data_IF_167465910424
#
_entry.id   IF_167465910424
#
_cell.length_a   1.000
_cell.length_b   1.000
_cell.length_c   1.000
_cell.angle_alpha   90.00
_cell.angle_beta   90.00
_cell.angle_gamma   90.00
#
_symmetry.space_group_name_H-M   'P 1'
#
loop_
_entity.id
_entity.type
_entity.pdbx_description
1 polymer ?
#
# COMPACT_ATOMS: atom_id res chain seq x y z
N UNK A 1 53.28 63.86 -11.19
CA UNK A 1 51.44 63.62 -11.64
C UNK A 1 51.12 62.00 -12.20
N UNK A 2 50.25 61.65 -11.76
CA UNK A 2 50.50 59.75 -11.66
C UNK A 2 48.22 59.95 -12.01
N UNK A 3 48.05 59.73 -12.93
CA UNK A 3 46.75 59.08 -13.01
C UNK A 3 46.04 58.51 -12.63
N UNK A 4 45.24 58.54 -11.61
CA UNK A 4 44.39 57.34 -10.96
C UNK A 4 43.15 57.16 -12.27
N UNK A 5 42.99 56.47 -12.99
CA UNK A 5 42.02 55.58 -13.15
C UNK A 5 41.05 54.34 -12.07
N UNK A 6 40.01 55.17 -12.37
CA UNK A 6 39.20 54.32 -11.25
C UNK A 6 37.99 53.49 -12.00
N UNK A 7 37.97 52.06 -11.88
CA UNK A 7 37.08 50.94 -12.01
C UNK A 7 36.01 50.75 -11.75
N UNK A 8 35.02 51.39 -12.52
CA UNK A 8 33.36 51.23 -11.83
C UNK A 8 33.07 49.46 -12.13
N UNK A 9 32.62 49.07 -10.93
CA UNK A 9 31.76 47.54 -10.71
C UNK A 9 30.41 47.95 -11.07
N UNK A 10 30.05 47.52 -11.57
CA UNK A 10 28.33 47.33 -11.25
C UNK A 10 27.80 45.93 -10.98
N UNK A 11 27.53 46.10 -9.86
CA UNK A 11 26.42 45.36 -9.12
C UNK A 11 25.31 44.68 -9.84
N UNK A 12 25.07 44.14 -10.28
CA UNK A 12 23.98 42.85 -10.62
C UNK A 12 23.24 42.95 -9.49
N UNK A 13 21.86 43.31 -9.13
CA UNK A 13 21.11 42.81 -8.24
C UNK A 13 20.16 41.55 -8.45
N UNK A 14 20.77 40.55 -8.07
CA UNK A 14 19.51 39.63 -8.43
C UNK A 14 18.51 39.26 -7.76
N UNK A 15 17.36 39.70 -7.93
CA UNK A 15 16.17 39.86 -6.67
C UNK A 15 15.79 38.40 -6.84
N UNK A 16 16.03 37.82 -5.49
CA UNK A 16 15.47 35.99 -5.67
C UNK A 16 14.24 36.60 -5.07
N UNK A 17 13.22 35.81 -5.76
CA UNK A 17 12.02 35.80 -5.35
C UNK A 17 11.92 34.59 -4.78
N UNK A 18 12.00 34.83 -3.34
CA UNK A 18 11.51 33.86 -2.33
C UNK A 18 10.30 33.32 -2.01
N UNK A 19 9.94 32.13 -3.47
CA UNK A 19 8.46 31.22 -2.78
C UNK A 19 8.34 31.00 -1.54
N UNK A 20 7.74 31.51 -0.88
CA UNK A 20 7.61 30.65 0.35
C UNK A 20 6.38 29.93 -0.05
N UNK A 21 6.77 28.71 -0.17
CA UNK A 21 6.51 27.74 -0.23
C UNK A 21 4.89 27.48 1.18
N UNK A 22 3.74 28.03 1.21
CA UNK A 22 2.67 27.69 1.44
C UNK A 22 2.13 26.47 2.25
N UNK A 23 2.58 26.02 3.57
CA UNK A 23 2.60 24.79 3.73
C UNK A 23 0.99 24.71 3.99
N UNK A 24 0.53 23.67 2.89
CA UNK A 24 -0.62 23.28 3.05
C UNK A 24 -0.88 22.13 4.21
N UNK A 25 -1.85 23.00 5.19
CA UNK A 25 -2.17 21.88 6.47
C UNK A 25 -3.15 21.05 6.33
N UNK A 26 -2.83 20.12 6.86
CA UNK A 26 -3.62 18.55 6.72
C UNK A 26 -5.23 18.69 6.36
N UNK A 27 -5.62 20.28 6.82
CA UNK A 27 -7.61 20.64 6.86
C UNK A 27 -7.69 20.69 5.01
N UNK A 28 -6.59 20.97 4.00
CA UNK A 28 -6.82 21.19 2.34
C UNK A 28 -7.33 20.14 1.85
N UNK A 29 -6.56 18.76 2.18
CA UNK A 29 -6.76 17.53 1.33
C UNK A 29 -8.37 17.00 1.73
N UNK A 30 -8.36 16.14 0.42
CA UNK A 30 -9.72 15.09 1.32
C UNK A 30 -9.10 14.18 2.33
N UNK A 31 -10.40 13.78 2.47
CA UNK A 31 -10.20 12.65 4.04
C UNK A 31 -10.19 11.18 2.87
N UNK A 32 -10.78 11.31 1.77
CA UNK A 32 -10.94 10.01 1.20
C UNK A 32 -10.68 10.16 -0.39
N UNK A 33 -10.69 9.17 -1.04
CA UNK A 33 -10.15 9.42 -2.64
C UNK A 33 -12.12 10.05 -3.36
N UNK A 34 -11.39 11.20 -4.31
CA UNK A 34 -12.42 11.74 -5.01
C UNK A 34 -12.88 10.65 -6.24
N UNK A 35 -12.46 9.78 -6.62
CA UNK A 35 -13.17 8.86 -7.26
C UNK A 35 -13.24 7.32 -6.94
N UNK A 36 -13.46 6.91 -7.14
CA UNK A 36 -13.76 5.27 -6.67
C UNK A 36 -12.80 4.45 -8.20
N UNK A 37 -12.04 3.41 -7.17
CA UNK A 37 -10.35 3.12 -7.99
C UNK A 37 -11.10 1.24 -8.09
N UNK A 38 -10.45 0.48 -9.11
CA UNK A 38 -10.29 -0.44 -9.40
C UNK A 38 -8.76 -0.97 -9.64
N UNK A 39 -8.21 -1.85 -9.03
CA UNK A 39 -6.89 -2.11 -9.55
C UNK A 39 -6.52 -3.90 -10.10
N UNK A 40 -5.78 -3.83 -11.24
CA UNK A 40 -5.52 -5.22 -11.61
C UNK A 40 -4.22 -5.54 -11.52
N UNK A 41 -3.54 -6.84 -10.53
CA UNK A 41 -2.27 -7.01 -10.30
C UNK A 41 -2.12 -9.17 -10.40
N UNK A 42 -1.03 -9.06 -10.42
CA UNK A 42 -0.56 -10.58 -10.50
C UNK A 42 -0.11 -10.97 -9.36
N UNK A 43 0.60 -12.77 -9.05
CA UNK A 43 1.03 -12.91 -8.34
C UNK A 43 2.54 -11.92 -8.19
N UNK A 44 2.67 -12.14 -8.94
CA UNK A 44 4.49 -11.45 -9.40
C UNK A 44 4.00 -10.01 -10.24
N UNK A 45 5.41 -9.56 -9.90
CA UNK A 45 5.11 -7.59 -10.86
C UNK A 45 4.66 -8.09 -12.31
N UNK A 46 4.15 -7.21 -13.09
CA UNK A 46 3.40 -7.32 -14.45
C UNK A 46 4.28 -7.28 -15.82
N UNK A 47 4.75 -8.03 -15.94
CA UNK A 47 5.56 -7.75 -17.39
C UNK A 47 5.28 -6.49 -18.25
N UNK A 48 5.77 -5.98 -19.28
CA UNK A 48 5.26 -4.82 -20.21
C UNK A 48 4.41 -5.31 -20.97
N UNK A 49 4.36 -6.84 -21.27
CA UNK A 49 3.61 -7.22 -22.01
C UNK A 49 1.85 -7.40 -21.44
N UNK A 50 2.15 -7.71 -20.45
CA UNK A 50 0.86 -7.84 -19.48
C UNK A 50 0.21 -6.11 -18.99
N UNK A 51 1.21 -5.10 -18.55
CA UNK A 51 0.91 -3.79 -18.79
C UNK A 51 0.19 -3.31 -20.12
N UNK A 52 0.65 -3.51 -21.06
CA UNK A 52 -0.33 -3.14 -21.97
C UNK A 52 -1.38 -3.53 -22.31
N UNK A 53 -1.34 -4.71 -22.27
CA UNK A 53 -3.09 -6.10 -22.77
C UNK A 53 -3.76 -5.09 -21.50
N UNK A 54 -3.77 -5.35 -20.36
CA UNK A 54 -4.66 -4.72 -19.14
C UNK A 54 -4.69 -3.19 -19.68
N UNK A 55 -3.91 -2.46 -19.54
CA UNK A 55 -3.99 -1.03 -19.86
C UNK A 55 -5.04 -1.01 -21.42
N UNK A 56 -4.81 -1.92 -22.31
CA UNK A 56 -5.49 -1.70 -23.47
C UNK A 56 -7.28 -2.04 -23.24
N UNK A 57 -7.39 -3.05 -22.46
CA UNK A 57 -8.45 -3.77 -21.64
C UNK A 57 -9.61 -2.24 -20.83
N UNK A 58 -8.37 -1.98 -19.88
CA UNK A 58 -8.87 -0.95 -19.48
C UNK A 58 -9.51 0.33 -20.34
N UNK A 59 -9.56 0.76 -20.96
CA UNK A 59 -9.35 1.89 -22.08
C UNK A 59 -10.54 1.05 -23.05
N UNK A 60 -10.37 0.01 -23.54
CA UNK A 60 -11.52 -0.15 -24.31
C UNK A 60 -13.37 -0.67 -23.81
N UNK A 61 -12.98 -0.74 -22.09
CA UNK A 61 -13.95 -0.65 -21.28
C UNK A 61 -14.56 0.95 -20.93
N UNK A 62 -13.90 1.85 -21.10
CA UNK A 62 -14.22 3.24 -20.96
C UNK A 62 -13.65 3.97 -19.71
N UNK A 63 -12.06 3.65 -19.13
CA UNK A 63 -12.20 4.09 -18.03
C UNK A 63 -10.56 4.20 -18.02
N UNK A 64 -9.41 4.94 -17.13
CA UNK A 64 -8.30 5.34 -17.34
C UNK A 64 -7.35 4.54 -16.66
N UNK A 65 -6.31 3.34 -17.22
CA UNK A 65 -5.00 2.85 -16.27
C UNK A 65 -4.40 3.84 -16.11
N UNK A 66 -3.46 3.12 -15.06
CA UNK A 66 -2.30 3.89 -14.43
C UNK A 66 -1.91 2.85 -13.93
N UNK A 67 -0.02 3.06 -14.07
CA UNK A 67 0.89 1.84 -13.75
C UNK A 67 1.58 2.13 -12.48
N UNK A 68 0.79 1.30 -11.37
CA UNK A 68 1.78 1.86 -9.97
C UNK A 68 2.80 0.70 -9.40
N UNK A 69 3.56 1.23 -9.19
CA UNK A 69 4.80 0.99 -8.22
C UNK A 69 4.77 0.58 -6.93
N UNK A 70 4.76 -0.68 -6.19
CA UNK A 70 5.25 -0.34 -4.48
C UNK A 70 6.56 -0.90 -4.01
N UNK A 71 7.78 0.14 -4.29
CA UNK A 71 9.03 -0.38 -3.74
C UNK A 71 8.72 -0.01 -2.29
N UNK A 72 9.80 -0.59 -1.08
CA UNK A 72 9.98 -0.81 -0.12
C UNK A 72 11.60 0.30 -0.44
N UNK A 73 11.68 1.43 -0.15
CA UNK A 73 12.85 2.60 -0.27
C UNK A 73 13.42 2.48 1.32
N UNK A 74 14.80 1.98 1.13
CA UNK A 74 15.36 2.96 1.78
C UNK A 74 15.99 4.16 2.73
N UNK A 75 15.39 4.26 3.92
CA UNK A 75 15.71 5.77 4.48
C UNK A 75 16.76 5.22 5.64
N UNK A 76 17.45 6.42 5.23
CA UNK A 76 18.92 6.27 6.26
C UNK A 76 19.17 7.67 6.70
N UNK A 77 18.57 9.07 6.37
CA UNK A 77 18.49 10.16 7.35
C UNK A 77 17.06 10.90 6.61
N UNK A 78 16.41 12.09 8.17
CA UNK A 78 15.56 12.33 7.79
C UNK A 78 16.26 14.08 8.56
N UNK A 79 15.97 15.14 7.95
CA UNK A 79 16.38 16.57 8.66
C UNK A 79 15.43 17.59 8.20
N UNK A 80 15.02 18.16 9.64
CA UNK A 80 14.64 19.27 9.45
C UNK A 80 15.90 20.48 9.74
N UNK A 81 15.23 21.63 9.01
CA UNK A 81 15.59 22.64 8.66
C UNK A 81 17.21 22.79 9.18
N UNK A 82 17.87 21.91 7.87
CA UNK A 82 19.54 21.02 8.04
C UNK A 82 19.73 20.65 9.07
N UNK A 83 18.89 20.27 10.34
CA UNK A 83 19.42 19.53 11.29
C UNK A 83 18.97 18.16 11.45
N UNK A 84 19.73 17.00 11.60
CA UNK A 84 19.55 15.80 11.75
C UNK A 84 18.00 15.32 12.93
N UNK A 85 17.40 14.73 12.30
CA UNK A 85 16.04 14.30 13.35
C UNK A 85 16.53 12.59 13.30
N UNK A 86 17.28 12.10 12.46
CA UNK A 86 17.48 10.77 12.10
C UNK A 86 18.76 10.84 11.33
N UNK A 87 19.73 9.79 11.63
CA UNK A 87 21.11 9.44 10.77
C UNK A 87 21.37 7.89 11.24
N UNK A 88 21.37 6.92 10.01
CA UNK A 88 21.96 5.87 10.23
C UNK A 88 22.79 5.76 9.09
N UNK A 89 24.04 5.11 9.63
CA UNK A 89 25.57 5.04 9.52
C UNK A 89 25.83 3.54 9.05
N UNK A 90 26.33 2.80 8.30
CA UNK A 90 26.99 1.55 8.01
C UNK A 90 26.13 0.55 7.28
N UNK A 91 24.94 1.27 6.90
CA UNK A 91 24.26 0.45 5.79
C UNK A 91 23.36 0.19 6.59
N UNK A 92 22.48 0.31 7.94
CA UNK A 92 21.14 1.17 8.42
C UNK A 92 20.15 1.58 7.79
N UNK A 93 19.53 0.92 8.15
CA UNK A 93 17.99 1.60 6.82
C UNK A 93 16.84 1.38 7.60
N UNK A 94 15.84 2.05 7.36
CA UNK A 94 14.46 1.77 7.96
C UNK A 94 13.45 1.74 6.73
N UNK A 95 12.77 0.97 6.22
CA UNK A 95 12.13 0.21 5.13
C UNK A 95 10.90 1.36 5.14
N UNK A 96 10.85 2.12 4.02
CA UNK A 96 9.77 2.79 3.53
C UNK A 96 8.88 2.48 2.41
N UNK A 97 7.64 1.89 2.92
CA UNK A 97 6.73 1.42 1.60
C UNK A 97 6.24 2.97 0.90
N UNK A 98 6.58 2.48 -0.55
CA UNK A 98 6.23 3.91 -0.75
C UNK A 98 5.64 3.13 -2.14
N UNK A 99 4.74 4.59 -2.54
CA UNK A 99 3.53 4.45 -3.80
C UNK A 99 4.19 4.72 -4.54
N UNK A 100 4.17 4.74 -6.01
CA UNK A 100 5.14 5.61 -7.19
C UNK A 100 3.55 5.64 -7.99
N UNK A 101 3.40 6.21 -8.71
CA UNK A 101 1.83 6.97 -9.30
C UNK A 101 2.53 8.05 -10.29
N UNK A 102 1.74 7.52 -11.32
CA UNK A 102 1.63 8.91 -12.11
C UNK A 102 1.10 9.89 -11.76
N UNK A 103 1.19 11.59 -12.23
CA UNK A 103 0.63 12.42 -11.00
C UNK A 103 -0.89 12.75 -11.70
N UNK A 104 -1.46 12.13 -12.81
CA UNK A 104 -2.83 12.12 -13.23
C UNK A 104 -3.53 11.08 -12.08
N UNK A 105 -2.84 10.12 -11.76
CA UNK A 105 -3.91 9.04 -10.44
C UNK A 105 -4.18 10.03 -9.49
N UNK A 106 -2.98 10.37 -9.35
CA UNK A 106 -2.51 11.36 -7.67
C UNK A 106 -4.07 12.56 -8.04
N UNK A 107 -4.14 12.93 -9.08
CA UNK A 107 -4.88 14.27 -9.10
C UNK A 107 -6.53 13.78 -9.80
N UNK A 108 -6.81 12.42 -10.04
CA UNK A 108 -7.94 12.13 -10.18
C UNK A 108 -8.38 11.63 -9.13
N UNK A 109 -7.80 10.67 -8.27
CA UNK A 109 -7.65 10.04 -6.82
C UNK A 109 -7.45 11.27 -5.74
N UNK A 110 -6.55 12.53 -5.27
CA UNK A 110 -6.62 13.06 -4.14
C UNK A 110 -6.55 14.67 -4.41
N UNK A 111 -7.17 15.03 -5.77
CA UNK A 111 -7.57 16.14 -6.64
C UNK A 111 -6.07 16.93 -7.18
N UNK A 112 -6.26 18.46 -7.44
CA UNK A 112 -5.27 19.17 -8.10
C UNK A 112 -4.00 19.64 -7.06
N UNK A 113 -4.65 20.13 -5.79
CA UNK A 113 -3.66 20.61 -4.62
C UNK A 113 -2.92 19.51 -4.73
N UNK A 114 -2.88 18.07 -4.16
CA UNK A 114 -1.98 17.17 -4.04
C UNK A 114 -1.21 16.88 -4.84
N UNK A 115 -2.05 16.69 -6.47
CA UNK A 115 -0.86 16.53 -7.44
C UNK A 115 0.08 17.68 -7.61
N UNK A 116 -0.25 19.15 -7.63
CA UNK A 116 0.68 20.06 -7.69
C UNK A 116 2.10 19.48 -6.77
N UNK A 117 1.89 19.14 -5.10
CA UNK A 117 2.96 18.53 -4.75
C UNK A 117 3.86 17.55 -5.19
N UNK A 118 3.36 16.49 -5.81
CA UNK A 118 4.24 15.69 -6.35
C UNK A 118 4.40 15.69 -7.61
N UNK A 119 3.95 16.77 -8.21
CA UNK A 119 4.51 17.76 -9.53
C UNK A 119 5.43 18.62 -9.12
N UNK A 120 5.84 19.22 -8.26
CA UNK A 120 7.60 19.34 -7.77
C UNK A 120 8.39 18.96 -6.98
N UNK A 121 8.09 17.40 -7.51
CA UNK A 121 9.02 16.35 -7.01
C UNK A 121 8.98 16.29 -5.46
N UNK A 122 8.05 16.61 -4.79
CA UNK A 122 8.09 16.27 -2.98
C UNK A 122 7.11 14.89 -3.14
N UNK A 123 6.99 14.59 -1.79
CA UNK A 123 7.01 13.61 -1.55
C UNK A 123 5.26 13.50 -0.82
N UNK A 124 4.33 12.81 -0.45
CA UNK A 124 3.07 12.66 0.33
C UNK A 124 3.91 12.02 1.23
N UNK A 125 3.68 12.01 2.85
CA UNK A 125 3.65 11.15 3.25
C UNK A 125 2.60 10.67 3.96
N UNK A 126 1.88 9.60 4.35
CA UNK A 126 0.64 8.66 5.04
C UNK A 126 0.31 9.21 6.44
N UNK A 127 -0.21 10.14 7.40
CA UNK A 127 -0.51 10.61 8.40
C UNK A 127 0.47 9.68 9.54
N UNK A 128 -0.01 8.22 9.44
CA UNK A 128 0.38 6.96 10.56
C UNK A 128 1.95 7.06 10.34
N UNK A 129 2.52 7.06 9.45
CA UNK A 129 4.05 7.42 9.14
C UNK A 129 4.49 8.68 9.69
N UNK A 130 3.85 9.42 9.20
CA UNK A 130 4.76 10.89 9.74
C UNK A 130 4.16 10.57 11.79
N UNK A 131 3.05 10.40 12.09
CA UNK A 131 3.49 10.04 13.57
C UNK A 131 4.19 9.84 14.08
N UNK A 132 4.45 7.90 13.50
CA UNK A 132 5.52 7.19 13.69
C UNK A 132 6.61 7.78 14.28
N UNK A 133 6.88 8.56 13.28
CA UNK A 133 8.50 9.55 13.11
C UNK A 133 8.47 10.64 13.87
N UNK A 134 7.64 11.44 13.91
CA UNK A 134 7.28 12.87 13.94
C UNK A 134 7.76 13.69 13.10
N UNK A 135 7.45 13.50 11.91
CA UNK A 135 7.32 14.03 10.33
C UNK A 135 6.79 15.13 10.49
N UNK A 136 7.35 16.03 9.83
CA UNK A 136 6.46 17.53 9.46
C UNK A 136 6.65 17.87 8.15
N UNK A 137 5.96 18.52 7.56
CA UNK A 137 6.47 19.36 5.87
C UNK A 137 7.65 20.25 5.83
N UNK A 138 8.15 19.99 5.03
CA UNK A 138 9.42 20.81 4.71
C UNK A 138 10.77 19.78 5.30
N UNK A 139 9.91 18.43 5.98
CA UNK A 139 11.35 17.61 6.25
C UNK A 139 12.09 16.85 4.79
N UNK A 140 13.21 16.65 5.29
CA UNK A 140 14.26 16.20 4.14
C UNK A 140 14.28 15.00 4.27
N UNK A 141 13.92 13.36 4.04
CA UNK A 141 13.68 12.70 3.77
C UNK A 141 15.83 11.50 2.85
N UNK A 142 16.47 10.97 2.96
CA UNK A 142 17.62 10.81 2.26
C UNK A 142 17.11 8.70 2.23
N UNK A 143 16.69 9.18 1.00
CA UNK A 143 16.41 7.51 0.43
C UNK A 143 17.71 7.13 -0.15
N UNK A 144 17.14 5.87 -0.39
CA UNK A 144 18.32 5.11 -1.09
C UNK A 144 17.69 4.31 -2.43
N UNK A 145 19.09 4.86 -3.46
CA UNK A 145 18.34 3.62 -4.54
C UNK A 145 19.18 2.29 -4.37
N UNK A 146 19.09 1.42 -5.72
CA UNK A 146 19.89 0.11 -5.66
C UNK A 146 21.01 0.00 -5.22
N UNK A 147 22.41 1.38 -5.72
CA UNK A 147 23.40 1.55 -5.28
C UNK A 147 23.71 2.13 -4.24
N UNK A 148 22.96 1.94 -3.22
CA UNK A 148 22.93 2.87 -2.57
C UNK A 148 23.34 4.27 -2.14
N UNK A 149 23.54 5.09 -3.60
CA UNK A 149 23.64 6.49 -3.22
C UNK A 149 22.41 7.16 -2.66
N UNK A 150 22.56 8.35 -2.08
CA UNK A 150 21.67 9.72 -1.45
C UNK A 150 20.98 9.96 -2.99
N UNK A 151 19.51 10.16 -2.34
CA UNK A 151 18.36 11.01 -2.92
C UNK A 151 17.85 11.15 -1.99
N UNK A 152 17.75 13.07 -2.01
CA UNK A 152 17.30 13.73 -1.03
C UNK A 152 15.81 14.23 -1.36
N UNK A 153 14.40 13.54 -0.82
CA UNK A 153 13.52 14.20 -0.83
C UNK A 153 12.54 14.76 -0.15
N UNK A 154 11.92 16.48 -0.38
CA UNK A 154 10.97 16.66 1.03
C UNK A 154 9.55 16.49 1.02
N UNK A 155 9.22 16.39 2.16
CA UNK A 155 7.98 15.99 2.42
C UNK A 155 7.29 17.37 1.92
N UNK A 156 6.20 17.23 1.20
CA UNK A 156 5.33 18.01 0.74
C UNK A 156 4.26 18.34 1.07
N UNK A 157 3.86 16.92 1.39
CA UNK A 157 2.47 16.72 2.58
C UNK A 157 2.42 16.09 3.12
N UNK A 158 1.65 16.08 4.28
CA UNK A 158 1.32 14.76 5.26
C UNK A 158 -0.53 14.75 4.84
N UNK A 159 -1.06 13.06 4.24
CA UNK A 159 -2.09 12.91 3.45
C UNK A 159 -2.87 11.65 4.36
N UNK A 160 -4.01 11.73 4.56
CA UNK A 160 -4.89 10.47 4.67
C UNK A 160 -3.76 9.29 4.07
N UNK A 161 -3.77 8.00 5.63
CA UNK A 161 -2.89 6.38 4.72
C UNK A 161 -3.49 6.17 3.24
N UNK A 162 -4.91 6.27 3.00
CA UNK A 162 -5.20 5.85 1.65
C UNK A 162 -5.00 6.37 0.35
N UNK A 163 -4.48 7.16 0.47
CA UNK A 163 -3.63 8.12 -0.64
C UNK A 163 -2.59 7.81 -0.94
N UNK A 164 -1.51 6.90 0.25
CA UNK A 164 -0.44 6.12 0.44
C UNK A 164 -0.20 4.47 0.22
N UNK A 165 -1.77 4.11 0.05
CA UNK A 165 -1.88 2.53 0.26
C UNK A 165 -2.02 2.17 1.52
N UNK A 166 -1.84 2.91 2.29
CA UNK A 166 -1.83 2.82 3.79
C UNK A 166 0.19 2.42 4.27
N UNK A 167 1.08 2.76 3.16
CA UNK A 167 2.05 2.87 3.43
C UNK A 167 2.84 4.14 3.82
N UNK A 168 4.65 4.03 3.81
CA UNK A 168 4.58 5.60 4.61
C UNK A 168 4.94 6.64 3.57
N UNK A 169 5.03 6.42 1.91
CA UNK A 169 5.06 7.67 1.18
C UNK A 169 4.27 7.18 0.00
N UNK A 170 3.71 8.45 -0.50
CA UNK A 170 3.75 8.38 -2.58
C UNK A 170 5.05 9.65 -2.73
N UNK A 171 5.38 9.02 -4.05
CA UNK A 171 6.26 10.28 -5.13
C UNK A 171 5.66 9.77 -6.43
N UNK A 172 5.89 10.88 -7.05
CA UNK A 172 5.21 10.66 -8.65
C UNK A 172 6.22 10.00 -9.67
N UNK A 173 5.81 9.28 -10.77
CA UNK A 173 6.67 8.49 -11.52
C UNK A 173 8.04 8.81 -11.78
N UNK A 174 7.90 10.28 -12.21
CA UNK A 174 9.37 10.85 -12.84
C UNK A 174 10.12 11.18 -11.35
N UNK A 175 9.91 12.20 -10.09
CA UNK A 175 10.73 11.41 -9.08
C UNK A 175 11.30 10.56 -8.66
N UNK A 176 10.56 9.34 -8.56
CA UNK A 176 10.76 8.21 -8.22
C UNK A 176 11.81 7.34 -9.32
N UNK A 177 12.35 8.27 -10.49
CA UNK A 177 13.27 7.77 -11.83
C UNK A 177 14.59 8.02 -11.02
N UNK A 178 14.68 8.98 -10.27
CA UNK A 178 16.47 8.95 -9.49
C UNK A 178 16.68 7.88 -8.86
N UNK A 179 15.64 6.91 -8.27
CA UNK A 179 16.00 6.03 -7.63
C UNK A 179 16.76 4.92 -8.40
N UNK A 180 16.13 4.77 -9.72
CA UNK A 180 16.36 3.47 -10.70
C UNK A 180 14.97 2.52 -11.10
N UNK A 181 14.79 2.44 -11.75
CA UNK A 181 14.20 1.25 -12.51
C UNK A 181 13.77 0.18 -11.21
N UNK A 182 12.06 0.16 -11.73
CA UNK A 182 11.23 -0.47 -10.43
C UNK A 182 10.17 -1.05 -11.46
N UNK A 183 9.66 -2.57 -10.55
CA UNK A 183 8.81 -3.35 -11.18
C UNK A 183 7.36 -2.72 -11.47
N UNK A 184 6.60 -2.93 -11.97
CA UNK A 184 5.02 -2.97 -12.07
C UNK A 184 4.49 -3.61 -10.91
N UNK A 185 3.46 -3.10 -10.23
CA UNK A 185 3.22 -4.08 -9.00
C UNK A 185 1.56 -4.03 -9.73
N UNK A 186 0.77 -3.13 -10.63
CA UNK A 186 -0.31 -3.54 -10.57
C UNK A 186 -0.65 -2.23 -11.74
N UNK A 187 -2.02 -2.22 -12.45
CA UNK A 187 -2.54 -1.39 -13.17
C UNK A 187 -3.85 -0.69 -12.23
N UNK A 188 -3.81 0.19 -11.95
CA UNK A 188 -4.97 1.14 -11.29
C UNK A 188 -5.47 1.76 -12.16
N UNK A 189 -7.30 1.52 -11.82
CA UNK A 189 -8.06 2.07 -12.69
C UNK A 189 -9.34 3.71 -12.13
N UNK A 190 -8.95 4.41 -12.95
CA UNK A 190 -10.29 5.48 -12.25
C UNK A 190 -11.11 6.16 -13.74
N UNK A 191 -11.62 7.03 -13.49
CA UNK A 191 -12.98 7.33 -14.47
C UNK A 191 -13.77 6.16 -14.72
N UNK A 192 -13.81 5.50 -14.03
CA UNK A 192 -14.76 4.35 -14.14
C UNK A 192 -16.06 4.92 -14.68
N UNK A 193 -16.57 4.58 -15.36
CA UNK A 193 -18.02 4.56 -16.15
C UNK A 193 -18.78 3.39 -15.50
N UNK A 194 -18.24 2.16 -15.99
CA UNK A 194 -18.94 1.13 -15.97
C UNK A 194 -18.20 0.07 -15.20
N UNK A 195 -17.98 -0.66 -14.01
CA UNK A 195 -17.13 -1.78 -13.59
C UNK A 195 -17.25 -2.97 -14.71
N UNK A 196 -18.04 -3.27 -14.87
CA UNK A 196 -18.91 -4.18 -16.29
C UNK A 196 -18.47 -4.05 -17.52
N UNK A 197 -18.18 -2.67 -18.15
CA UNK A 197 -17.69 -2.54 -19.08
C UNK A 197 -15.95 -2.43 -18.85
N UNK A 198 -15.23 -2.29 -18.11
CA UNK A 198 -13.78 -2.33 -17.46
C UNK A 198 -14.11 -3.72 -17.59
N UNK A 199 -14.22 -4.85 -17.02
CA UNK A 199 -14.21 -6.39 -17.03
C UNK A 199 -14.61 -6.95 -18.77
N UNK A 200 -15.25 -6.83 -19.12
CA UNK A 200 -15.57 -6.99 -20.71
C UNK A 200 -14.22 -6.90 -21.36
N UNK A 201 -13.53 -5.22 -21.14
CA UNK A 201 -12.98 -5.14 -21.73
C UNK A 201 -11.41 -5.81 -21.57
N UNK A 202 -11.29 -6.10 -20.54
CA UNK A 202 -10.05 -6.88 -20.08
C UNK A 202 -10.33 -8.22 -20.19
N UNK A 203 -11.10 -8.80 -20.48
CA UNK A 203 -11.73 -10.46 -20.83
C UNK A 203 -11.73 -10.19 -22.71
N UNK A 204 -11.68 -8.95 -22.98
CA UNK A 204 -11.17 -9.37 -24.61
C UNK A 204 -10.24 -9.15 -24.80
N UNK A 205 -9.05 -8.41 -24.17
CA UNK A 205 -7.80 -8.40 -23.94
C UNK A 205 -6.75 -10.03 -23.66
N UNK A 206 -8.11 -10.90 -23.16
CA UNK A 206 -7.20 -12.06 -22.43
C UNK A 206 -7.00 -11.76 -21.11
N UNK A 207 -7.34 -11.04 -20.42
CA UNK A 207 -7.35 -10.48 -19.07
C UNK A 207 -8.52 -11.56 -18.17
N UNK A 208 -8.37 -12.56 -17.55
CA UNK A 208 -9.47 -13.13 -16.86
C UNK A 208 -9.02 -12.88 -15.39
N UNK A 209 -9.81 -12.21 -14.41
CA UNK A 209 -9.78 -12.27 -13.26
C UNK A 209 -10.07 -13.35 -12.44
N UNK A 210 -9.34 -13.44 -11.46
CA UNK A 210 -9.32 -14.84 -10.29
C UNK A 210 -8.65 -16.87 -10.92
N UNK A 211 -7.69 -15.82 -11.97
CA UNK A 211 -7.15 -16.76 -12.64
C UNK A 211 -5.42 -16.62 -11.93
N UNK A 212 -4.88 -15.60 -13.37
CA UNK A 212 -3.28 -14.98 -13.08
C UNK A 212 -3.78 -13.84 -12.35
N UNK A 213 -5.04 -13.11 -12.63
CA UNK A 213 -4.86 -11.76 -11.98
C UNK A 213 -5.62 -11.24 -11.00
N UNK A 214 -5.61 -10.59 -10.48
CA UNK A 214 -6.66 -10.49 -9.52
C UNK A 214 -6.95 -9.00 -9.18
N UNK A 215 -8.14 -9.00 -9.02
CA UNK A 215 -9.22 -7.45 -8.80
C UNK A 215 -9.35 -7.17 -7.54
N UNK A 216 -8.71 -5.95 -7.08
CA UNK A 216 -9.48 -5.16 -5.92
C UNK A 216 -10.11 -4.17 -6.49
N UNK A 217 -10.69 -3.23 -5.70
CA UNK A 217 -11.73 -2.28 -5.79
C UNK A 217 -12.00 -1.68 -4.76
N UNK A 218 -12.15 0.14 -4.36
CA UNK A 218 -12.11 0.50 -3.62
C UNK A 218 -13.30 0.52 -2.30
N UNK A 219 -14.36 -0.32 -3.00
CA UNK A 219 -16.00 -0.64 -2.54
C UNK A 219 -15.55 -1.86 -2.33
N UNK A 220 -14.00 -2.82 -1.95
CA UNK A 220 -14.06 -4.22 -1.37
C UNK A 220 -14.76 -4.41 -0.25
N UNK A 221 -15.25 -5.18 0.17
CA UNK A 221 -15.75 -5.46 1.73
C UNK A 221 -14.51 -5.70 2.72
N UNK A 222 -14.85 -5.00 3.55
CA UNK A 222 -13.62 -5.38 5.17
C UNK A 222 -13.70 -7.35 4.71
N UNK A 223 -12.34 -7.09 4.75
CA UNK A 223 -11.46 -8.76 4.78
C UNK A 223 -11.04 -8.84 5.91
N UNK A 224 -11.71 -9.94 6.53
CA UNK A 224 -10.87 -10.51 7.86
C UNK A 224 -9.32 -10.86 7.67
N UNK A 225 -8.74 -11.14 6.48
CA UNK A 225 -7.39 -11.39 6.19
C UNK A 225 -6.88 -10.57 5.13
N UNK A 226 -7.55 -9.14 6.07
CA UNK A 226 -6.72 -7.90 4.99
C UNK A 226 -5.42 -7.71 6.17
N UNK A 227 -4.18 -7.43 5.53
CA UNK A 227 -2.95 -7.53 6.26
C UNK A 227 -3.22 -5.74 6.39
N UNK A 228 -2.10 -4.94 7.43
CA UNK A 228 -1.82 -4.25 7.87
C UNK A 228 -1.22 -3.62 6.82
N UNK A 229 -1.04 -2.20 6.72
CA UNK A 229 0.10 -1.32 5.98
C UNK A 229 1.71 -1.43 7.00
N UNK A 230 2.38 -1.02 6.12
CA UNK A 230 3.64 -1.01 6.70
C UNK A 230 4.14 -0.13 8.33
N UNK A 231 2.86 1.44 7.52
CA UNK A 231 3.00 2.28 8.85
C UNK A 231 2.32 1.82 10.05
N UNK A 232 0.93 1.40 9.43
CA UNK A 232 0.18 0.97 11.06
C UNK A 232 1.10 -0.56 11.70
N UNK A 233 1.74 -0.96 11.05
CA UNK A 233 2.77 -2.06 11.39
C UNK A 233 3.79 -1.60 12.44
N UNK A 234 4.25 -0.24 11.98
CA UNK A 234 5.17 0.23 12.72
C UNK A 234 5.07 1.25 13.78
N UNK A 235 3.59 1.56 13.93
CA UNK A 235 2.69 2.42 14.77
C UNK A 235 2.34 1.02 15.93
N UNK A 236 1.94 0.14 15.54
CA UNK A 236 1.61 -0.83 16.39
C UNK A 236 2.60 -1.35 16.82
N UNK A 237 3.64 -2.09 16.62
CA UNK A 237 4.93 -3.07 16.71
C UNK A 237 6.52 -2.56 17.15
N UNK A 238 6.35 -1.30 16.81
CA UNK A 238 7.72 -0.33 16.76
C UNK A 238 8.67 -0.54 15.02
N UNK A 239 8.68 0.72 14.85
CA UNK A 239 9.46 0.82 13.82
C UNK A 239 11.18 0.11 14.30
N UNK A 240 11.15 -0.25 13.38
CA UNK A 240 13.61 -1.13 13.53
C UNK A 240 13.70 -0.41 11.90
N UNK A 241 15.21 -0.14 12.37
CA UNK A 241 16.29 -0.34 11.31
C UNK A 241 16.93 -1.92 11.31
N UNK A 242 17.05 -2.10 9.88
CA UNK A 242 17.95 -3.01 9.68
C UNK A 242 18.73 -3.25 8.46
N UNK A 243 19.53 -3.97 8.42
CA UNK A 243 20.78 -4.38 7.23
C UNK A 243 20.69 -5.47 6.82
N UNK A 244 20.97 -5.63 5.11
CA UNK A 244 20.58 -6.75 4.20
C UNK A 244 22.24 -7.53 4.72
N UNK A 245 21.90 -8.85 4.94
CA UNK A 245 23.02 -9.94 4.83
C UNK A 245 23.42 -10.62 3.60
N UNK A 246 23.43 -12.38 3.82
CA UNK A 246 23.70 -12.65 2.89
C UNK A 246 22.07 -13.29 2.51
N UNK A 247 21.69 -13.41 0.97
CA UNK A 247 20.80 -13.48 0.45
C UNK A 247 19.62 -12.72 0.88
N UNK A 248 18.38 -13.48 1.05
CA UNK A 248 17.40 -12.72 1.75
C UNK A 248 17.27 -12.62 2.85
N UNK A 249 18.19 -12.49 3.83
CA UNK A 249 18.60 -12.68 5.15
C UNK A 249 18.50 -10.56 5.03
N UNK A 250 17.67 -10.43 6.55
CA UNK A 250 18.58 -9.07 7.44
C UNK A 250 18.77 -9.74 8.80
N UNK A 251 19.57 -8.71 9.42
CA UNK A 251 19.88 -8.02 10.44
C UNK A 251 18.64 -7.04 11.06
N UNK A 252 18.04 -7.25 11.90
CA UNK A 252 17.23 -6.32 12.55
C UNK A 252 17.88 -5.66 13.91
N UNK A 253 17.93 -4.53 13.97
CA UNK A 253 18.48 -3.62 15.38
C UNK A 253 18.15 -4.28 16.58
N UNK A 254 19.41 -4.77 17.18
CA UNK A 254 19.38 -5.43 18.69
C UNK A 254 18.69 -4.51 20.05
N UNK A 255 18.73 -3.42 19.69
CA UNK A 255 17.79 -2.27 20.69
C UNK A 255 16.33 -2.89 20.43
N UNK A 256 16.07 -2.62 18.95
CA UNK A 256 14.51 -3.02 18.95
C UNK A 256 14.36 -4.62 19.06
N UNK A 257 15.20 -5.74 18.91
CA UNK A 257 14.89 -6.68 19.67
C UNK A 257 14.18 -7.21 20.87
N UNK A 258 15.71 -6.52 21.11
CA UNK A 258 15.83 -6.38 23.05
C UNK A 258 14.28 -6.47 23.71
N UNK A 259 14.23 -5.02 23.05
CA UNK A 259 12.84 -4.53 24.06
C UNK A 259 11.40 -4.80 23.22
N UNK A 260 11.57 -5.63 22.16
CA UNK A 260 9.99 -6.05 21.39
C UNK A 260 9.86 -7.41 21.15
N UNK A 261 11.10 -8.61 21.21
CA UNK A 261 11.04 -10.17 20.88
C UNK A 261 11.27 -10.79 22.66
N UNK A 262 9.62 -11.69 22.53
CA UNK A 262 10.13 -12.40 23.32
C UNK A 262 10.78 -13.98 23.03
N UNK A 263 11.57 -14.25 23.35
CA UNK A 263 12.87 -15.16 23.17
C UNK A 263 12.11 -16.17 23.71
N UNK A 264 12.04 -17.42 23.22
CA UNK A 264 12.40 -19.13 23.49
C UNK A 264 10.80 -19.06 24.46
N UNK A 265 10.07 -18.34 24.14
CA UNK A 265 8.71 -18.38 24.67
C UNK A 265 7.49 -20.02 24.24
N UNK A 266 7.74 -20.46 24.93
CA UNK A 266 6.91 -22.08 24.96
C UNK A 266 5.41 -21.32 25.87
N UNK A 267 4.27 -22.06 24.62
CA UNK A 267 2.77 -22.04 25.27
C UNK A 267 2.32 -22.74 26.06
N UNK A 268 1.45 -23.15 26.54
CA UNK A 268 1.05 -24.05 27.80
C UNK A 268 -0.22 -24.81 27.25
N UNK A 269 -1.23 -24.88 26.14
CA UNK A 269 -2.26 -25.60 26.12
C UNK A 269 -1.92 -26.27 24.85
N UNK A 270 -1.39 -25.70 23.81
CA UNK A 270 -0.82 -26.12 22.61
C UNK A 270 0.62 -25.89 22.70
N UNK A 271 1.50 -26.85 22.52
CA UNK A 271 2.86 -26.63 22.75
C UNK A 271 3.76 -26.19 21.51
N UNK A 272 3.29 -25.00 21.28
CA UNK A 272 4.13 -24.63 19.85
C UNK A 272 5.47 -23.53 20.84
N UNK A 273 6.30 -23.42 20.28
CA UNK A 273 7.94 -22.67 21.24
C UNK A 273 8.28 -21.71 19.63
N UNK A 274 8.31 -20.30 20.36
CA UNK A 274 8.33 -19.27 19.34
C UNK A 274 9.38 -18.03 19.92
N UNK A 275 9.88 -17.60 19.06
CA UNK A 275 10.71 -16.64 19.12
C UNK A 275 9.43 -15.05 18.91
N UNK A 276 8.20 -14.83 19.37
CA UNK A 276 7.51 -13.91 19.08
C UNK A 276 7.52 -12.27 19.15
N UNK A 277 7.10 -11.50 18.48
CA UNK A 277 6.93 -10.23 19.08
C UNK A 277 5.96 -9.93 20.59
N UNK A 278 6.75 -9.27 21.67
CA UNK A 278 5.52 -9.78 23.14
C UNK A 278 4.35 -9.32 22.90
N UNK A 279 3.91 -8.21 22.36
CA UNK A 279 2.58 -7.95 22.30
C UNK A 279 1.63 -9.05 21.37
N UNK A 280 1.82 -10.19 20.63
CA UNK A 280 1.32 -10.90 19.69
C UNK A 280 1.90 -12.54 21.18
N UNK A 281 2.56 -12.60 21.58
CA UNK A 281 2.63 -13.55 22.37
C UNK A 281 0.69 -14.01 23.13
N UNK A 282 0.48 -12.99 24.17
CA UNK A 282 -0.79 -13.72 24.54
C UNK A 282 -1.75 -13.37 23.66
N UNK A 283 -2.31 -12.85 22.25
CA UNK A 283 -2.82 -13.29 21.56
C UNK A 283 -2.79 -14.79 20.60
N UNK A 284 -1.11 -15.12 20.74
CA UNK A 284 -1.72 -16.78 20.04
C UNK A 284 -1.73 -17.81 21.61
N UNK A 285 -1.09 -17.14 22.90
CA UNK A 285 -1.60 -17.85 23.94
C UNK A 285 -3.20 -18.29 24.14
N UNK A 286 -4.07 -17.07 23.90
CA UNK A 286 -5.53 -17.19 24.27
C UNK A 286 -5.90 -17.78 22.52
N UNK A 287 -5.42 -17.69 21.64
CA UNK A 287 -5.58 -18.78 20.38
C UNK A 287 -5.49 -20.19 20.75
N UNK A 288 -4.54 -20.53 20.93
CA UNK A 288 -4.10 -21.73 21.50
C UNK A 288 -5.04 -22.25 22.48
N UNK A 289 -5.19 -21.76 23.58
CA UNK A 289 -6.49 -21.83 24.93
C UNK A 289 -7.54 -21.96 24.37
N UNK A 290 -7.92 -21.09 23.31
CA UNK A 290 -9.35 -21.17 23.01
C UNK A 290 -9.41 -22.76 21.89
N UNK A 291 -8.58 -22.83 20.93
CA UNK A 291 -8.85 -24.50 20.23
C UNK A 291 -8.46 -25.49 20.98
N UNK A 292 -7.50 -25.60 21.99
CA UNK A 292 -8.05 -26.54 23.40
C UNK A 292 -9.27 -26.99 23.70
N UNK A 293 -9.61 -25.45 24.29
CA UNK A 293 -11.04 -25.72 25.03
C UNK A 293 -12.26 -26.54 23.84
N UNK A 294 -12.05 -26.40 22.49
CA UNK A 294 -13.01 -26.43 21.69
C UNK A 294 -12.40 -27.57 21.25
N UNK A 295 -11.92 -28.22 21.47
CA UNK A 295 -11.20 -29.75 21.71
C UNK A 295 -10.64 -30.24 19.87
N UNK A 296 -10.10 -28.97 19.36
CA UNK A 296 -9.53 -28.60 17.95
C UNK A 296 -7.88 -29.03 17.87
N UNK A 297 -7.14 -29.41 19.26
CA UNK A 297 -5.78 -29.17 19.27
C UNK A 297 -5.08 -30.63 18.26
N UNK A 298 -6.25 -31.48 17.50
CA UNK A 298 -5.37 -32.27 16.40
C UNK A 298 -5.01 -31.82 15.20
N UNK A 299 -5.51 -30.71 14.72
CA UNK A 299 -5.54 -30.05 13.75
C UNK A 299 -4.26 -28.67 14.29
N UNK A 300 -3.66 -29.24 15.25
CA UNK A 300 -2.44 -27.96 15.10
C UNK A 300 -0.99 -29.52 15.31
N UNK A 301 -0.20 -29.44 14.23
CA UNK A 301 0.97 -30.25 14.18
C UNK A 301 2.16 -29.31 15.17
N UNK A 302 1.81 -29.59 16.33
CA UNK A 302 3.22 -29.30 16.79
C UNK A 302 4.34 -29.40 16.53
N UNK A 303 4.99 -30.40 16.01
CA UNK A 303 5.74 -30.79 15.53
C UNK A 303 6.48 -30.51 14.35
N UNK A 304 5.36 -30.49 13.60
CA UNK A 304 5.97 -29.63 12.17
C UNK A 304 5.95 -27.97 12.39
N UNK A 305 4.82 -27.71 13.43
CA UNK A 305 4.78 -26.09 13.30
C UNK A 305 6.20 -25.43 13.91
N UNK A 306 6.54 -26.58 15.21
CA UNK A 306 8.18 -25.88 15.57
C UNK A 306 9.26 -26.22 14.92
N UNK A 307 9.03 -27.27 13.68
CA UNK A 307 9.95 -26.74 13.32
C UNK A 307 10.29 -25.91 12.20
N UNK A 308 9.17 -25.66 11.60
CA UNK A 308 9.47 -24.62 10.37
C UNK A 308 8.35 -23.40 10.56
N UNK A 309 7.73 -23.29 11.31
CA UNK A 309 6.60 -22.14 11.24
C UNK A 309 6.83 -21.08 12.72
N UNK A 310 8.04 -20.94 12.86
CA UNK A 310 8.36 -19.78 14.02
C UNK A 310 7.94 -18.38 13.51
N UNK A 311 7.57 -17.41 14.70
CA UNK A 311 7.16 -16.02 14.79
C UNK A 311 8.45 -15.18 13.89
N UNK A 312 9.66 -14.82 14.93
CA UNK A 312 10.77 -14.25 14.69
C UNK A 312 11.92 -14.43 13.10
N UNK A 313 11.87 -14.29 11.91
CA UNK A 313 13.06 -14.27 11.76
C UNK A 313 13.33 -12.82 10.74
N UNK A 314 14.79 -12.54 10.75
CA UNK A 314 14.90 -11.27 10.24
C UNK A 314 15.21 -11.67 8.83
N UNK A 315 14.01 -11.23 8.15
CA UNK A 315 14.33 -11.50 6.25
C UNK A 315 13.57 -10.85 5.51
N UNK A 316 13.84 -11.05 4.58
CA UNK A 316 12.48 -10.08 3.02
C UNK A 316 11.34 -11.17 2.65
N UNK A 317 10.66 -10.45 2.59
CA UNK A 317 9.64 -11.10 1.98
C UNK A 317 10.36 -11.60 0.48
N UNK A 318 9.56 -13.37 0.77
CA UNK A 318 9.76 -14.26 -0.02
C UNK A 318 9.69 -14.10 -1.64
N UNK A 319 8.59 -12.97 -1.75
CA UNK A 319 8.20 -12.88 -3.16
C UNK A 319 8.70 -11.49 -3.08
N UNK A 320 9.53 -10.00 -2.84
CA UNK A 320 10.12 -9.41 -2.59
C UNK A 320 10.95 -9.18 -3.64
N UNK A 321 10.87 -8.85 -4.66
CA UNK A 321 12.02 -8.46 -6.38
C UNK A 321 13.16 -7.31 -5.15
N UNK A 322 13.63 -6.62 -6.51
CA UNK A 322 14.42 -5.69 -6.05
C UNK A 322 13.58 -4.53 -5.76
N UNK A 323 14.25 -3.70 -4.15
CA UNK A 323 13.07 -3.29 -3.11
C UNK A 323 12.23 -3.52 -2.10
N UNK A 324 12.56 -5.01 -1.95
CA UNK A 324 11.83 -5.71 -0.98
C UNK A 324 11.86 -5.14 -0.11
N UNK A 325 10.22 -5.51 0.57
CA UNK A 325 9.76 -5.50 1.96
C UNK A 325 10.79 -6.20 2.95
N UNK A 326 10.93 -5.99 4.11
CA UNK A 326 11.12 -6.94 5.18
C UNK A 326 9.44 -7.90 5.36
N UNK A 327 9.94 -8.87 5.93
CA UNK A 327 9.12 -9.91 5.76
C UNK A 327 7.72 -9.63 7.20
N UNK A 328 6.58 -10.21 7.67
CA UNK A 328 6.26 -10.01 8.74
C UNK A 328 6.91 -10.52 9.91
N UNK A 329 7.69 -11.87 9.31
CA UNK A 329 7.76 -12.64 10.70
C UNK A 329 9.22 -11.52 11.12
N UNK A 330 9.98 -10.73 10.24
CA UNK A 330 10.94 -9.54 10.86
C UNK A 330 10.15 -8.50 11.88
N UNK A 331 9.00 -8.93 12.30
CA UNK A 331 8.16 -7.82 13.45
C UNK A 331 8.45 -9.09 14.12
N UNK A 332 8.32 -10.18 13.88
CA UNK A 332 7.73 -11.13 14.69
C UNK A 332 6.37 -11.78 15.02
N UNK A 333 5.35 -10.84 14.36
CA UNK A 333 4.11 -10.84 14.11
C UNK A 333 3.18 -12.09 13.45
N UNK A 334 4.03 -12.82 13.07
CA UNK A 334 3.19 -13.61 11.92
C UNK A 334 4.02 -15.21 13.38
N UNK A 335 3.36 -16.17 12.42
CA UNK A 335 3.50 -17.43 12.51
C UNK A 335 3.22 -18.57 11.84
N UNK A 336 3.64 -19.49 11.07
CA UNK A 336 3.23 -20.39 10.31
C UNK A 336 2.83 -21.68 11.08
N UNK A 337 1.95 -22.57 11.53
CA UNK A 337 1.10 -23.40 11.14
C UNK A 337 1.25 -24.75 9.95
N UNK A 338 1.49 -25.88 10.49
CA UNK A 338 0.96 -27.18 9.78
C UNK A 338 1.53 -26.86 8.54
N UNK A 339 3.23 -26.82 8.65
CA UNK A 339 3.69 -25.78 6.70
C UNK A 339 3.42 -26.53 6.05
N UNK A 340 3.58 -27.95 6.25
CA UNK A 340 3.69 -29.07 5.25
C UNK A 340 3.09 -29.60 4.85
N UNK A 341 1.42 -29.33 5.21
CA UNK A 341 0.29 -29.45 4.34
C UNK A 341 -0.33 -28.58 4.24
N UNK A 342 -0.03 -27.36 4.72
CA UNK A 342 -0.41 -25.83 4.12
C UNK A 342 0.91 -25.18 3.02
N UNK A 343 1.52 -25.33 2.47
CA UNK A 343 2.49 -24.61 1.80
C UNK A 343 1.88 -23.55 0.84
N UNK A 344 2.93 -22.88 0.86
CA UNK A 344 2.61 -21.06 0.41
C UNK A 344 2.48 -21.44 -1.72
N UNK A 345 1.07 -21.00 -1.72
CA UNK A 345 0.85 -21.20 -3.08
C UNK A 345 0.17 -22.46 -3.09
N UNK A 346 0.05 -23.60 -2.36
CA UNK A 346 -0.97 -24.69 -2.26
C UNK A 346 -2.53 -24.48 -1.56
N UNK A 347 -3.22 -25.20 -2.09
CA UNK A 347 -4.35 -25.36 -2.06
C UNK A 347 -4.59 -24.79 -0.25
N UNK A 348 -5.18 -24.19 0.41
CA UNK A 348 -5.23 -24.13 2.04
C UNK A 348 -5.77 -25.15 2.81
N UNK A 349 -5.62 -26.26 3.36
CA UNK A 349 -6.06 -27.34 4.49
C UNK A 349 -6.52 -27.12 5.71
N UNK A 350 -5.80 -25.46 6.47
CA UNK A 350 -6.01 -25.27 7.80
C UNK A 350 -7.47 -25.29 8.03
N UNK A 351 -7.99 -26.18 9.20
CA UNK A 351 -9.18 -26.10 9.58
C UNK A 351 -9.83 -24.73 10.18
N UNK A 352 -11.40 -24.53 9.24
CA UNK A 352 -11.63 -23.17 9.41
C UNK A 352 -12.21 -23.04 11.08
N UNK A 353 -12.31 -24.31 11.87
CA UNK A 353 -12.80 -23.56 12.89
C UNK A 353 -10.95 -22.77 13.74
N UNK A 354 -10.48 -23.31 13.80
CA UNK A 354 -9.02 -22.99 14.04
C UNK A 354 -9.12 -21.58 13.36
N UNK A 355 -9.00 -21.21 12.12
CA UNK A 355 -8.81 -19.95 11.51
C UNK A 355 -9.64 -19.32 11.96
N UNK A 356 -10.77 -19.17 12.35
CA UNK A 356 -12.11 -18.11 13.26
C UNK A 356 -11.35 -17.79 14.28
N UNK A 357 -10.60 -19.38 15.45
CA UNK A 357 -10.39 -18.53 16.14
C UNK A 357 -9.26 -17.62 16.32
N UNK A 358 -8.66 -17.73 15.35
CA UNK A 358 -7.66 -17.05 15.47
C UNK A 358 -7.92 -15.76 14.99
N UNK A 359 -8.63 -15.20 13.70
CA UNK A 359 -9.33 -14.05 13.24
C UNK A 359 -10.25 -13.72 14.72
N UNK A 360 -10.81 -14.20 15.66
CA UNK A 360 -11.11 -14.04 16.96
C UNK A 360 -10.03 -13.13 17.95
N UNK A 361 -8.87 -13.81 17.69
CA UNK A 361 -7.49 -13.75 18.55
C UNK A 361 -6.59 -12.34 17.72
N UNK A 362 -7.65 -12.09 16.75
CA UNK A 362 -6.58 -10.75 16.33
C UNK A 362 -5.70 -11.61 15.22
N UNK A 363 -5.84 -11.66 14.27
CA UNK A 363 -4.96 -12.60 13.55
C UNK A 363 -5.83 -12.49 11.93
N UNK A 364 -4.81 -11.88 10.81
CA UNK A 364 -5.35 -12.32 9.86
C UNK A 364 -5.02 -14.00 9.21
N UNK A 365 -5.56 -14.50 8.49
CA UNK A 365 -5.38 -15.67 7.69
C UNK A 365 -4.72 -15.90 6.15
N UNK A 366 -3.69 -16.48 5.94
CA UNK A 366 -2.93 -16.30 4.66
C UNK A 366 -2.95 -16.93 3.72
N UNK A 367 -4.28 -17.63 4.23
CA UNK A 367 -5.63 -18.97 3.53
C UNK A 367 -6.01 -18.08 2.10
N UNK A 368 -6.36 -17.03 2.23
CA UNK A 368 -7.12 -15.98 1.12
C UNK A 368 -6.36 -14.71 0.35
N UNK A 369 -4.71 -15.13 0.97
CA UNK A 369 -3.88 -14.03 0.24
C UNK A 369 -3.90 -14.71 -1.30
N UNK A 370 -3.43 -14.04 -2.28
CA UNK A 370 -2.82 -13.87 -3.45
C UNK A 370 -1.47 -13.93 -3.71
N UNK A 371 -0.46 -15.40 -3.89
CA UNK A 371 -1.06 -16.29 -4.04
C UNK A 371 -1.15 -16.74 -2.07
N UNK A 372 -2.22 -18.06 -2.32
CA UNK A 372 -2.79 -18.44 -0.86
C UNK A 372 -1.24 -18.86 -0.43
N UNK A 373 -1.22 -18.79 1.36
CA UNK A 373 -0.52 -19.34 2.31
C UNK A 373 -1.01 -19.36 3.60
N UNK A 374 -1.72 -20.55 3.21
CA UNK A 374 -2.64 -21.45 4.27
C UNK A 374 -1.83 -21.80 5.55
N UNK A 375 -0.42 -21.96 5.79
CA UNK A 375 0.11 -21.80 7.02
C UNK A 375 0.26 -20.75 7.86
N UNK A 376 0.28 -19.58 7.20
CA UNK A 376 0.17 -18.33 7.43
C UNK A 376 -0.78 -17.48 8.52
N UNK A 377 -0.30 -17.19 9.65
CA UNK A 377 -1.17 -16.04 10.34
C UNK A 377 -0.04 -14.75 10.78
N UNK A 378 -0.99 -13.99 10.70
CA UNK A 378 -0.45 -12.51 11.35
C UNK A 378 -1.16 -11.51 11.89
N UNK A 379 -0.81 -11.01 12.76
CA UNK A 379 -0.90 -10.19 14.06
C UNK A 379 -1.60 -9.35 13.58
N UNK A 380 -3.08 -8.58 13.92
CA UNK A 380 -3.32 -7.52 13.45
C UNK A 380 -3.97 -6.49 14.59
N UNK A 381 -3.97 -7.21 15.40
CA UNK A 381 -4.57 -5.71 16.73
C UNK A 381 -5.78 -5.85 17.25
N UNK A 382 -6.73 -6.28 15.97
CA UNK A 382 -8.51 -6.58 16.64
C UNK A 382 -8.92 -7.71 16.10
N UNK A 383 -9.81 -8.02 16.73
CA UNK A 383 -11.05 -9.10 16.48
C UNK A 383 -11.55 -8.88 14.94
N UNK A 384 -11.37 -10.02 14.31
CA UNK A 384 -12.08 -10.07 12.94
C UNK A 384 -12.74 -11.18 12.80
N UNK A 385 -12.72 -12.28 13.54
CA UNK A 385 -14.35 -13.36 13.28
C UNK A 385 -15.54 -13.19 13.32
N UNK A 386 -15.97 -11.71 13.39
CA UNK A 386 -17.42 -11.03 13.05
C UNK A 386 -17.85 -10.56 11.26
N UNK A 387 -16.75 -10.51 11.10
CA UNK A 387 -16.67 -9.61 9.21
C UNK A 387 -17.06 -10.90 8.49
N UNK A 388 -18.26 -10.76 8.09
CA UNK A 388 -18.64 -11.52 6.82
C UNK A 388 -17.82 -11.35 5.76
N UNK A 389 -17.44 -12.26 5.28
CA UNK A 389 -16.85 -12.36 4.25
C UNK A 389 -16.56 -13.73 3.38
N UNK A 390 -16.99 -13.64 2.04
CA UNK A 390 -17.47 -14.61 0.78
C UNK A 390 -15.90 -15.25 0.41
N UNK A 391 -15.06 -15.96 1.60
CA UNK A 391 -13.83 -16.76 1.69
C UNK A 391 -14.27 -17.94 0.61
N UNK A 392 -13.12 -18.39 -0.37
CA UNK A 392 -13.42 -19.39 -0.84
C UNK A 392 -12.33 -20.47 -0.20
N UNK A 393 -11.87 -20.65 1.03
CA UNK A 393 -11.43 -21.66 1.75
C UNK A 393 -12.43 -21.49 2.99
N UNK A 394 -12.60 -20.37 3.95
CA UNK A 394 -12.91 -20.54 5.14
C UNK A 394 -13.50 -19.07 5.48
N UNK A 395 -15.19 -19.28 5.17
CA UNK A 395 -15.82 -17.97 5.41
C UNK A 395 -15.54 -17.63 7.00
N UNK A 396 -16.47 -16.77 7.08
CA UNK A 396 -16.50 -16.81 8.74
C UNK A 396 -18.18 -16.73 9.02
N UNK A 397 -18.91 -17.26 9.89
CA UNK A 397 -20.16 -17.23 10.45
C UNK A 397 -20.97 -16.53 10.09
N UNK A 398 -20.40 -14.89 10.24
CA UNK A 398 -21.12 -13.76 10.52
C UNK A 398 -21.71 -13.45 8.72
N UNK A 399 -23.06 -12.72 9.09
CA UNK A 399 -23.42 -12.94 7.70
C UNK A 399 -23.06 -11.57 6.63
N UNK A 400 -23.02 -11.91 5.30
CA UNK A 400 -22.65 -11.05 4.19
C UNK A 400 -23.25 -9.87 4.45
N UNK A 401 -23.16 -8.41 5.03
CA UNK A 401 -23.71 -7.39 5.17
C UNK A 401 -23.81 -7.15 3.23
N UNK A 402 -24.62 -6.09 3.19
CA UNK A 402 -24.49 -5.30 1.78
C UNK A 402 -23.24 -5.15 1.68
N UNK A 403 -22.97 -4.39 0.51
CA UNK A 403 -22.07 -3.04 -0.09
C UNK A 403 -22.84 -2.49 -1.10
N UNK A 404 -22.62 -1.14 -0.66
CA UNK A 404 -23.09 -0.20 -1.69
C UNK A 404 -22.21 -0.17 -2.18
N UNK A 405 -22.11 0.20 -3.68
CA UNK A 405 -21.78 0.86 -4.83
C UNK A 405 -21.59 2.39 -4.69
N UNK A 406 -20.16 2.80 -4.84
CA UNK A 406 -20.18 4.03 -5.46
C UNK A 406 -20.88 4.58 -6.59
N UNK A 407 -21.55 5.75 -6.70
CA UNK A 407 -21.66 6.57 -8.10
C UNK A 407 -20.42 6.24 -8.69
N UNK A 408 -20.64 6.01 -10.09
CA UNK A 408 -19.89 6.06 -11.17
C UNK A 408 -20.25 6.79 -12.44
N UNK A 409 -18.99 7.72 -12.99
CA UNK A 409 -19.70 8.78 -13.94
C UNK A 409 -20.55 8.50 -14.95
N UNK A 410 -21.62 9.31 -15.03
CA UNK A 410 -22.60 9.25 -15.75
C UNK A 410 -22.28 9.96 -17.30
N UNK A 411 -21.89 9.19 -18.49
CA UNK A 411 -21.77 10.03 -20.03
C UNK A 411 -22.71 10.84 -19.78
N UNK A 412 -22.48 12.21 -19.68
CA UNK A 412 -23.63 12.89 -20.04
C UNK A 412 -23.21 13.40 -21.16
N UNK A 413 -24.47 12.36 -22.46
CA UNK A 413 -24.70 12.79 -23.56
C UNK A 413 -25.56 14.08 -23.74
N UNK A 414 -24.90 15.09 -23.92
CA UNK A 414 -24.91 16.40 -24.43
C UNK A 414 -25.64 15.95 -25.76
N UNK A 415 -26.53 15.71 -26.28
CA UNK A 415 -26.83 15.85 -27.23
C UNK A 415 -27.29 17.04 -27.98
N UNK A 416 -26.99 18.00 -29.15
CA UNK A 416 -27.23 18.78 -29.01
C UNK A 416 -28.71 19.17 -30.13
N UNK A 417 -29.18 19.53 -28.96
CA UNK A 417 -31.11 19.85 -29.58
C UNK A 417 -30.83 20.61 -30.62
N UNK A 418 -30.65 20.77 -31.63
CA UNK A 418 -30.56 21.48 -33.02
C UNK A 418 -32.46 21.70 -32.68
N UNK A 419 -32.64 22.87 -32.42
CA UNK A 419 -33.88 23.75 -32.76
C UNK A 419 -34.22 23.63 -34.06
N UNK A 420 -34.43 22.99 -35.24
CA UNK A 420 -34.83 23.16 -36.25
C UNK A 420 -36.27 24.32 -36.23
N UNK A 421 -35.45 25.60 -36.84
CA UNK A 421 -36.48 26.40 -37.10
C UNK A 421 -37.09 26.87 -38.70
N UNK A 422 -38.22 26.14 -38.83
CA UNK A 422 -38.71 26.09 -40.07
C UNK A 422 -39.76 27.36 -39.80
N UNK A 423 -38.72 28.32 -40.93
CA UNK A 423 -39.51 29.41 -41.20
C UNK A 423 -40.47 28.98 -42.45
N UNK A 424 -41.48 29.15 -41.75
CA UNK A 424 -42.29 28.95 -43.52
C UNK A 424 -42.96 30.19 -43.42
N UNK A 425 -43.09 30.85 -44.59
CA UNK A 425 -43.24 31.92 -45.65
C UNK A 425 -44.59 31.83 -46.19
N UNK A 426 -45.86 32.55 -45.63
CA UNK A 426 -46.98 32.34 -46.08
C UNK A 426 -47.60 33.99 -46.38
N UNK A 427 -47.57 34.82 -47.22
CA UNK A 427 -48.05 35.75 -47.75
C UNK A 427 -49.74 35.35 -48.17
N UNK A 428 -50.70 35.96 -47.90
CA UNK A 428 -51.54 37.34 -47.48
C UNK A 428 -52.50 37.53 -47.16
N UNK A 429 -52.67 38.72 -46.36
CA UNK A 429 -54.02 39.93 -46.65
C UNK A 429 -55.34 39.30 -45.71
N UNK A 430 -55.76 40.12 -44.76
CA UNK A 430 -56.87 40.47 -43.78
C UNK A 430 -57.89 40.71 -44.88
N UNK A 431 -59.31 41.04 -43.80
CA UNK A 431 -59.66 41.80 -43.13
C UNK A 431 -60.74 41.39 -41.57
N UNK A 432 -60.83 42.47 -41.05
CA UNK A 432 -62.44 43.39 -40.63
C UNK A 432 -62.90 42.17 -39.90
N UNK A 433 -63.08 43.29 -38.15
CA UNK A 433 -63.19 44.06 -37.35
C UNK A 433 -63.30 44.90 -36.39
#
# INVERSE_FOLDING_TARGET
>A
MRFRTSLAITALVVSTVSSRAVAVGPSEFPAKRLEPTMSVSAVSSLTPLEVKKISAGVIAGGAQPHVLKFPTISLTAQTRTGKDILRLGEGWRIPMATMVAPIDYVRATGGDAMAEVVLRGQVLMGETAAEVRGAQVGDVLILRDRKFWMHPFTIGAIVADEFVDSGDLLMSSSAAASLGEMATSRIAITRIISPASVLAGLKKKGITIGTAYRLRTSWDRKNPDGTLGTATTKKLLGEFSYRPTVGSSILVAGSWTSSNIAWKTRYTDIKLGNNCHRMVVDAIQGALTEIKNAGLSRFVDTRNSNRYGGCFVGRYNRLAGNFGAPSRHAWGMALDINTDTNPQGGVPQMNCAVVRIFRKWGFAWGGNFWPEDGMHFEYVGEQRDQLGYPSRYCPNKAPLLAVTLPQFGTTTTTSPTSTTTTTTTTTTTAPIT
#
